data_IF_748548919444
#
_entry.id   IF_748548919444
#
_cell.length_a   1.000
_cell.length_b   1.000
_cell.length_c   1.000
_cell.angle_alpha   90.00
_cell.angle_beta   90.00
_cell.angle_gamma   90.00
#
_symmetry.space_group_name_H-M   'P 1'
#
loop_
_entity.id
_entity.type
_entity.pdbx_description
1 polymer ?
#
# COMPACT_ATOMS: atom_id res chain seq x y z
N UNK A 1 -16.60 -7.87 -6.58
CA UNK A 1 -17.33 -8.67 -5.78
C UNK A 1 -18.22 -7.92 -5.08
N UNK A 2 -17.78 -7.51 -3.96
CA UNK A 2 -18.03 -6.34 -3.46
C UNK A 2 -18.98 -5.15 -3.80
N UNK A 3 -18.44 -4.48 -4.65
CA UNK A 3 -19.04 -3.22 -5.50
C UNK A 3 -20.60 -3.39 -6.18
N UNK A 4 -20.05 -4.42 -7.09
CA UNK A 4 -21.27 -4.90 -7.87
C UNK A 4 -22.53 -5.35 -7.14
N UNK A 5 -22.52 -6.07 -6.34
CA UNK A 5 -23.77 -6.12 -5.10
C UNK A 5 -24.21 -5.36 -4.65
N UNK A 6 -23.32 -4.44 -3.68
CA UNK A 6 -23.71 -3.63 -3.05
C UNK A 6 -24.66 -2.13 -4.45
N UNK A 7 -23.81 -2.14 -5.16
CA UNK A 7 -24.66 -1.47 -6.44
C UNK A 7 -25.85 -1.99 -6.81
N UNK A 8 -26.03 -3.00 -6.97
CA UNK A 8 -27.15 -3.62 -7.26
C UNK A 8 -28.38 -3.65 -6.03
N UNK A 9 -27.98 -3.35 -4.65
CA UNK A 9 -28.75 -3.17 -3.59
C UNK A 9 -29.10 -1.79 -3.28
N UNK A 10 -28.37 -0.69 -3.13
CA UNK A 10 -28.25 0.21 -2.82
C UNK A 10 -28.15 1.65 -3.86
N UNK A 11 -27.90 1.04 -4.98
CA UNK A 11 -27.69 2.03 -6.25
C UNK A 11 -25.93 2.48 -5.94
N UNK A 12 -26.02 3.45 -7.18
CA UNK A 12 -24.05 4.13 -7.41
C UNK A 12 -24.34 5.28 -6.51
N UNK A 13 -25.08 5.90 -6.50
CA UNK A 13 -25.44 7.17 -5.47
C UNK A 13 -25.13 6.71 -4.20
N UNK A 14 -25.69 5.64 -3.56
CA UNK A 14 -24.96 5.55 -2.02
C UNK A 14 -23.99 4.64 -1.79
N UNK A 15 -23.47 3.63 -3.17
CA UNK A 15 -22.32 2.93 -2.86
C UNK A 15 -21.05 4.22 -2.95
N UNK A 16 -21.29 5.39 -3.84
CA UNK A 16 -20.51 6.61 -3.66
C UNK A 16 -19.58 6.62 -2.78
N UNK A 17 -21.11 7.65 -2.08
CA UNK A 17 -20.98 8.19 -0.67
C UNK A 17 -20.31 6.82 0.39
N UNK A 18 -20.24 5.55 0.56
CA UNK A 18 -20.07 4.51 0.85
C UNK A 18 -18.22 4.41 0.90
N UNK A 19 -18.22 4.35 0.05
CA UNK A 19 -17.08 4.53 -0.57
C UNK A 19 -16.21 5.13 -0.24
N UNK A 20 -16.21 7.03 -0.54
CA UNK A 20 -15.62 8.12 0.22
C UNK A 20 -15.72 8.42 1.42
N UNK A 21 -16.95 7.39 2.27
CA UNK A 21 -16.35 7.13 4.30
C UNK A 21 -15.45 6.03 4.67
N UNK A 22 -14.48 5.89 3.56
CA UNK A 22 -13.64 4.65 3.64
C UNK A 22 -13.69 3.53 2.97
N UNK A 23 -12.70 2.49 2.31
CA UNK A 23 -12.88 1.00 1.69
C UNK A 23 -13.15 0.17 2.90
N UNK A 24 -13.30 -0.03 4.23
CA UNK A 24 -13.45 -0.88 4.89
C UNK A 24 -14.98 -0.72 5.46
N UNK A 25 -14.92 0.15 4.85
CA UNK A 25 -17.04 0.54 5.19
C UNK A 25 -17.97 -0.16 4.35
N UNK A 26 -17.67 -0.97 3.16
CA UNK A 26 -18.42 -2.02 2.35
C UNK A 26 -18.02 -3.12 3.01
N UNK A 27 -17.30 -3.78 3.38
CA UNK A 27 -16.73 -5.11 3.84
C UNK A 27 -17.43 -5.04 4.49
N UNK A 28 -17.21 -4.34 6.15
CA UNK A 28 -17.31 -4.37 7.67
C UNK A 28 -18.93 -3.89 7.78
N UNK A 29 -19.23 -3.27 7.06
CA UNK A 29 -21.00 -2.59 6.82
C UNK A 29 -21.67 -2.80 5.75
N UNK A 30 -21.70 -2.58 5.18
CA UNK A 30 -22.56 -2.98 3.93
C UNK A 30 -23.07 -4.42 3.95
N UNK A 31 -21.64 -5.58 3.60
CA UNK A 31 -22.25 -6.95 3.56
C UNK A 31 -23.00 -7.23 4.54
N UNK A 32 -22.44 -7.69 5.89
CA UNK A 32 -23.77 -7.72 7.30
C UNK A 32 -25.25 -7.23 6.76
N UNK A 33 -24.54 -5.90 6.51
CA UNK A 33 -26.36 -5.50 6.64
C UNK A 33 -26.97 -6.28 5.19
N UNK A 34 -26.40 -6.30 4.47
CA UNK A 34 -26.97 -7.10 3.13
C UNK A 34 -27.23 -8.44 3.29
N UNK A 35 -26.59 -9.17 3.85
CA UNK A 35 -27.12 -10.58 4.86
C UNK A 35 -27.97 -10.83 5.62
N UNK A 36 -28.14 -9.69 6.49
CA UNK A 36 -29.83 -9.66 7.21
C UNK A 36 -30.67 -9.74 6.57
N UNK A 37 -30.51 -8.90 5.43
CA UNK A 37 -32.13 -8.60 4.46
C UNK A 37 -32.44 -10.36 3.98
N UNK A 38 -31.56 -11.31 3.84
CA UNK A 38 -32.49 -12.10 3.51
C UNK A 38 -32.86 -13.51 4.92
N UNK A 39 -32.74 -12.54 6.28
CA UNK A 39 -33.65 -13.21 7.54
C UNK A 39 -32.14 -13.68 8.44
N UNK A 40 -32.56 -13.75 9.57
CA UNK A 40 -31.49 -13.09 10.53
C UNK A 40 -30.99 -14.44 10.57
N UNK A 41 -31.09 -16.15 10.66
CA UNK A 41 -30.60 -17.10 10.70
C UNK A 41 -29.43 -17.26 9.56
N UNK A 42 -29.94 -16.96 8.15
CA UNK A 42 -29.10 -16.82 6.78
C UNK A 42 -27.69 -15.95 6.79
N UNK A 43 -28.36 -14.65 7.55
CA UNK A 43 -27.29 -13.56 7.78
C UNK A 43 -26.42 -14.14 9.07
N UNK A 44 -27.18 -14.55 9.88
CA UNK A 44 -25.42 -14.63 10.62
C UNK A 44 -24.71 -15.77 10.11
N UNK A 45 -25.20 -16.85 9.97
CA UNK A 45 -23.90 -17.71 8.63
C UNK A 45 -23.48 -17.05 7.18
N UNK A 46 -24.28 -16.49 6.98
CA UNK A 46 -23.40 -16.13 5.99
C UNK A 46 -22.30 -14.60 6.20
N UNK A 47 -22.39 -14.37 7.45
CA UNK A 47 -21.66 -13.45 8.06
C UNK A 47 -20.97 -14.03 8.51
N UNK A 48 -20.65 -15.05 9.26
CA UNK A 48 -19.68 -16.01 9.87
C UNK A 48 -19.02 -16.47 8.86
N UNK A 49 -19.28 -17.11 7.44
CA UNK A 49 -18.73 -17.77 6.55
C UNK A 49 -17.33 -16.43 5.94
N UNK A 50 -18.26 -15.20 5.70
CA UNK A 50 -17.72 -13.66 5.31
C UNK A 50 -16.45 -13.53 6.15
N UNK A 51 -16.65 -13.42 7.00
CA UNK A 51 -15.71 -12.82 7.96
C UNK A 51 -14.24 -14.07 8.17
N UNK A 52 -14.88 -15.29 8.47
CA UNK A 52 -13.95 -16.62 8.42
C UNK A 52 -12.96 -16.79 7.04
N UNK A 53 -13.81 -16.45 5.99
CA UNK A 53 -12.86 -16.45 4.71
C UNK A 53 -11.96 -14.50 4.57
N UNK A 54 -12.59 -14.02 5.13
CA UNK A 54 -11.57 -12.44 5.19
C UNK A 54 -10.35 -13.16 6.34
N UNK A 55 -10.83 -13.72 7.53
CA UNK A 55 -9.45 -14.35 8.29
C UNK A 55 -8.49 -15.32 7.57
N UNK A 56 -9.12 -16.11 7.39
CA UNK A 56 -8.26 -16.81 5.99
C UNK A 56 -7.14 -16.14 5.14
N UNK A 57 -7.95 -15.37 4.68
CA UNK A 57 -7.22 -15.03 3.80
C UNK A 57 -6.16 -13.72 4.25
N UNK A 58 -6.32 -13.24 5.12
CA UNK A 58 -5.74 -12.05 6.04
C UNK A 58 -4.33 -12.70 6.80
N UNK A 59 -4.31 -14.03 7.23
CA UNK A 59 -3.59 -14.58 7.49
C UNK A 59 -2.59 -15.48 6.59
N UNK A 60 -3.34 -15.72 5.99
CA UNK A 60 -2.18 -16.36 4.41
C UNK A 60 -1.27 -15.06 4.13
N UNK A 61 -1.79 -14.10 3.60
CA UNK A 61 -1.16 -12.40 3.16
C UNK A 61 -0.17 -12.18 4.01
N UNK A 62 -0.55 -12.09 5.28
CA UNK A 62 0.09 -12.02 6.47
C UNK A 62 1.66 -12.51 6.70
N UNK A 63 1.49 -13.96 6.42
CA UNK A 63 2.23 -15.14 7.04
C UNK A 63 3.26 -14.10 5.07
N UNK A 64 2.78 -14.55 4.23
CA UNK A 64 3.63 -14.30 2.95
C UNK A 64 4.94 -13.06 3.41
N UNK A 65 4.17 -11.43 3.56
CA UNK A 65 4.71 -10.23 4.30
C UNK A 65 5.87 -10.86 4.60
N UNK A 66 5.67 -11.69 5.88
CA UNK A 66 6.63 -12.02 6.78
C UNK A 66 8.13 -12.63 6.81
N UNK A 67 7.99 -13.39 5.24
CA UNK A 67 9.00 -14.10 4.67
C UNK A 67 10.28 -13.32 4.24
N UNK A 68 9.91 -12.03 3.61
CA UNK A 68 11.32 -11.35 3.35
C UNK A 68 12.03 -11.33 4.90
N UNK A 69 11.46 -10.42 5.63
CA UNK A 69 11.97 -10.11 7.04
C UNK A 69 12.43 -11.30 7.69
N UNK A 70 12.41 -12.41 7.46
CA UNK A 70 12.57 -13.66 8.21
C UNK A 70 13.82 -13.84 7.54
N UNK A 71 13.88 -14.04 6.05
CA UNK A 71 15.43 -14.46 5.35
C UNK A 71 16.13 -13.14 5.43
N UNK A 72 15.74 -12.01 5.08
CA UNK A 72 17.04 -11.01 5.45
C UNK A 72 17.64 -10.90 6.88
N UNK A 73 17.32 -11.56 7.92
CA UNK A 73 17.85 -12.12 9.26
C UNK A 73 18.50 -13.06 9.24
N UNK A 74 17.90 -14.04 8.49
CA UNK A 74 18.29 -15.24 7.91
C UNK A 74 19.73 -15.47 7.47
N UNK A 75 20.14 -14.63 6.07
CA UNK A 75 20.86 -14.78 5.09
C UNK A 75 21.78 -13.53 5.53
N UNK A 76 21.37 -12.31 6.19
CA UNK A 76 22.31 -11.51 6.52
C UNK A 76 23.10 -11.39 7.90
N UNK A 77 22.03 -12.00 8.90
CA UNK A 77 22.58 -11.72 10.52
C UNK A 77 22.80 -13.23 11.20
N UNK A 78 22.85 -14.51 10.27
CA UNK A 78 22.58 -15.88 10.17
C UNK A 78 21.50 -16.17 11.63
N UNK A 79 20.72 -15.74 11.56
CA UNK A 79 19.67 -16.07 12.33
C UNK A 79 19.07 -17.07 12.54
N UNK A 80 18.68 -18.02 13.24
CA UNK A 80 17.44 -18.91 13.64
C UNK A 80 16.33 -18.59 13.05
N UNK A 81 15.37 -19.40 12.45
CA UNK A 81 14.32 -19.10 11.96
C UNK A 81 13.28 -18.59 12.98
N UNK A 82 13.60 -18.97 14.57
CA UNK A 82 12.17 -19.01 15.42
C UNK A 82 12.58 -17.97 15.87
N UNK A 83 14.01 -16.73 16.33
CA UNK A 83 13.77 -15.96 17.12
C UNK A 83 13.72 -14.62 15.86
N UNK A 84 13.96 -15.02 14.68
CA UNK A 84 14.01 -14.52 13.07
C UNK A 84 11.95 -14.24 13.55
N UNK A 85 11.39 -15.05 13.33
CA UNK A 85 9.78 -15.03 13.15
C UNK A 85 8.95 -14.23 14.35
N UNK A 86 9.64 -14.68 15.59
CA UNK A 86 9.04 -13.78 17.20
C UNK A 86 9.57 -11.83 16.62
N UNK A 87 11.13 -11.63 16.11
CA UNK A 87 11.42 -10.06 15.53
C UNK A 87 9.84 -9.83 14.81
N UNK A 88 10.09 -10.85 14.09
CA UNK A 88 8.43 -10.17 12.60
C UNK A 88 7.39 -9.67 13.52
N UNK A 89 6.82 -10.58 14.23
CA UNK A 89 5.75 -10.15 15.57
C UNK A 89 5.56 -9.49 16.21
N UNK A 90 6.50 -8.90 16.74
CA UNK A 90 6.88 -8.29 17.70
C UNK A 90 6.82 -6.51 17.10
N UNK A 91 7.49 -6.53 15.92
CA UNK A 91 7.86 -5.69 14.92
C UNK A 91 6.41 -4.89 14.52
N UNK A 92 6.06 -5.77 13.65
CA UNK A 92 4.12 -5.82 13.45
C UNK A 92 3.32 -5.81 14.78
N UNK A 93 3.70 -5.79 15.87
CA UNK A 93 3.14 -5.58 17.22
C UNK A 93 3.08 -4.09 17.52
N UNK A 94 4.22 -3.76 17.60
CA UNK A 94 4.54 -2.29 17.55
C UNK A 94 4.48 -1.26 16.71
N UNK A 95 4.77 -1.74 15.56
CA UNK A 95 4.61 -0.81 14.28
C UNK A 95 2.97 -0.94 13.73
N UNK A 96 2.13 -1.88 14.19
CA UNK A 96 0.71 -1.63 14.11
C UNK A 96 -0.16 -1.46 14.96
N UNK A 97 0.35 -0.91 16.08
CA UNK A 97 -0.04 -0.23 16.90
C UNK A 97 -0.79 1.36 17.11
N UNK A 98 -0.15 1.68 16.35
CA UNK A 98 -0.61 3.36 15.97
C UNK A 98 -1.63 2.96 14.82
N UNK A 99 -1.91 2.37 13.99
CA UNK A 99 -2.82 2.47 13.15
C UNK A 99 -4.53 1.99 13.51
N UNK A 100 -4.08 1.24 14.78
CA UNK A 100 -5.61 0.77 15.42
C UNK A 100 -5.88 1.64 16.04
N UNK A 101 -5.08 2.02 17.06
CA UNK A 101 -5.16 3.36 18.17
C UNK A 101 -5.84 4.55 17.74
N UNK A 102 -5.06 5.23 16.37
CA UNK A 102 -5.13 6.43 15.65
C UNK A 102 -6.02 6.23 14.48
N UNK A 103 -6.88 5.32 14.41
CA UNK A 103 -7.44 4.81 12.98
C UNK A 103 -8.28 6.03 13.09
N UNK A 104 -8.97 6.66 13.56
CA UNK A 104 -10.06 7.83 13.43
C UNK A 104 -9.44 9.28 13.04
N UNK A 105 -7.87 9.07 13.05
CA UNK A 105 -6.98 10.17 12.83
C UNK A 105 -6.64 10.15 11.16
N UNK A 106 -6.89 8.32 10.78
CA UNK A 106 -6.43 8.52 9.10
C UNK A 106 -4.86 8.08 8.96
N UNK A 107 -4.12 6.97 10.79
CA UNK A 107 -2.96 6.98 10.48
C UNK A 107 -2.63 5.47 9.27
N UNK A 108 -3.95 4.93 9.61
CA UNK A 108 -4.04 3.49 8.61
C UNK A 108 -3.87 3.96 6.91
N UNK A 109 -5.21 5.10 7.10
CA UNK A 109 -5.08 5.41 5.48
C UNK A 109 -3.54 6.11 4.72
N UNK A 110 -2.44 6.39 5.54
CA UNK A 110 -1.46 7.03 5.29
C UNK A 110 -0.58 5.86 5.18
N UNK A 111 -0.17 4.69 6.24
CA UNK A 111 0.50 3.49 5.72
C UNK A 111 -0.23 2.84 4.55
N UNK A 112 -1.36 2.75 4.26
CA UNK A 112 -1.71 2.28 3.11
C UNK A 112 -1.07 2.80 2.12
N UNK A 113 -1.53 4.20 1.89
CA UNK A 113 -1.06 5.17 0.82
C UNK A 113 0.37 5.16 0.35
N UNK A 114 1.27 5.25 1.31
CA UNK A 114 2.47 5.34 1.55
C UNK A 114 3.23 4.06 0.91
N UNK A 115 2.79 2.90 1.69
CA UNK A 115 3.58 1.44 1.90
C UNK A 115 2.86 0.99 0.69
N UNK A 116 1.74 0.83 0.60
CA UNK A 116 1.39 -0.05 0.18
C UNK A 116 0.25 0.48 -1.49
N UNK A 117 0.61 1.79 -1.25
CA UNK A 117 0.35 2.28 -3.29
C UNK A 117 1.84 2.66 -3.80
N UNK A 118 2.17 3.81 -3.01
CA UNK A 118 3.51 4.37 -3.30
C UNK A 118 4.50 3.92 -3.98
N UNK A 119 4.81 2.84 -2.35
CA UNK A 119 6.15 2.32 -2.62
C UNK A 119 6.25 1.23 -3.23
N UNK A 120 4.81 0.49 -3.92
CA UNK A 120 5.15 -0.50 -4.74
C UNK A 120 5.07 -0.07 -5.72
N UNK A 121 4.31 1.17 -6.44
CA UNK A 121 5.20 1.26 -7.58
C UNK A 121 6.25 1.51 -7.72
N UNK A 122 6.84 2.35 -6.61
CA UNK A 122 8.27 3.04 -6.89
C UNK A 122 9.43 1.76 -6.83
N UNK A 123 9.33 0.71 -5.71
CA UNK A 123 9.94 -0.21 -6.30
C UNK A 123 9.75 -1.36 -7.20
N UNK A 124 8.47 -1.60 -7.42
CA UNK A 124 8.42 -2.39 -8.65
C UNK A 124 8.88 -1.67 -10.19
N UNK A 125 8.76 -0.19 -10.37
CA UNK A 125 9.36 0.87 -11.30
C UNK A 125 10.98 0.68 -11.02
N UNK A 126 11.90 0.60 -9.95
CA UNK A 126 12.99 0.40 -9.74
C UNK A 126 13.52 -1.25 -9.94
N UNK A 127 13.01 -2.19 -9.50
CA UNK A 127 13.06 -3.18 -9.98
C UNK A 127 13.06 -3.71 -11.37
N UNK A 128 12.02 -3.31 -12.17
CA UNK A 128 11.86 -3.64 -13.61
C UNK A 128 13.02 -3.01 -13.84
N UNK A 129 13.66 -1.75 -14.21
CA UNK A 129 14.90 -0.81 -14.35
C UNK A 129 16.07 -1.68 -14.25
N UNK A 130 16.41 -2.00 -12.57
CA UNK A 130 17.30 -2.76 -12.36
C UNK A 130 17.57 -4.13 -13.53
N UNK A 131 16.60 -5.07 -13.22
CA UNK A 131 16.50 -6.25 -13.81
C UNK A 131 16.43 -6.13 -15.42
N UNK A 132 15.57 -5.18 -16.12
CA UNK A 132 15.43 -5.53 -17.53
C UNK A 132 16.58 -4.73 -18.48
N UNK A 133 17.29 -3.29 -17.81
CA UNK A 133 18.41 -2.78 -18.31
C UNK A 133 19.52 -2.66 -17.81
N UNK A 134 19.73 -2.81 -16.69
CA UNK A 134 21.09 -3.08 -15.79
C UNK A 134 21.47 -4.79 -15.82
N UNK A 135 20.65 -5.68 -15.32
CA UNK A 135 21.09 -6.75 -15.54
C UNK A 135 20.97 -7.19 -16.68
N UNK A 136 19.98 -6.68 -17.70
CA UNK A 136 19.88 -6.46 -19.37
C UNK A 136 19.25 -7.72 -19.50
N UNK A 137 18.29 -7.93 -20.24
CA UNK A 137 17.28 -8.04 -20.55
C UNK A 137 17.45 -9.55 -21.29
N UNK A 138 18.68 -9.90 -22.24
CA UNK A 138 18.95 -10.70 -22.23
C UNK A 138 19.44 -11.99 -21.09
N UNK A 139 20.31 -11.73 -20.35
CA UNK A 139 20.91 -12.72 -18.80
C UNK A 139 19.38 -12.68 -18.49
N UNK A 140 18.34 -11.84 -18.20
CA UNK A 140 17.03 -12.07 -17.33
C UNK A 140 16.30 -12.70 -17.79
N UNK A 141 16.03 -12.89 -19.42
CA UNK A 141 15.47 -13.95 -20.28
C UNK A 141 15.51 -15.21 -20.05
N UNK A 142 17.01 -15.68 -19.70
CA UNK A 142 17.64 -16.62 -19.65
C UNK A 142 17.24 -17.02 -17.49
N UNK A 143 17.96 -16.56 -17.52
CA UNK A 143 17.23 -17.00 -15.92
C UNK A 143 15.83 -17.09 -15.60
N UNK A 144 15.17 -16.63 -16.29
CA UNK A 144 13.60 -16.76 -16.54
C UNK A 144 12.53 -18.02 -17.36
N UNK A 145 13.46 -18.66 -18.21
CA UNK A 145 13.37 -20.02 -18.62
C UNK A 145 14.26 -21.06 -18.29
N UNK A 146 15.50 -20.99 -17.75
CA UNK A 146 16.08 -22.02 -16.98
C UNK A 146 15.03 -22.49 -15.99
N UNK A 147 15.20 -24.18 -16.01
CA UNK A 147 14.43 -24.92 -15.68
C UNK A 147 12.80 -24.15 -15.41
N UNK A 148 12.34 -23.54 -16.40
CA UNK A 148 10.60 -23.44 -16.42
C UNK A 148 10.04 -24.91 -17.51
N UNK A 149 8.95 -24.93 -16.86
CA UNK A 149 8.13 -26.03 -17.19
C UNK A 149 7.36 -25.55 -18.37
N UNK A 150 7.24 -23.95 -18.66
CA UNK A 150 6.71 -23.26 -19.35
C UNK A 150 7.48 -22.68 -19.91
N UNK A 151 7.93 -22.33 -21.34
CA UNK A 151 8.50 -20.95 -21.79
C UNK A 151 7.80 -20.00 -21.99
N UNK A 152 8.29 -18.78 -21.68
CA UNK A 152 7.41 -17.45 -21.50
C UNK A 152 7.43 -16.78 -23.18
N UNK A 153 6.48 -16.76 -24.03
CA UNK A 153 6.35 -16.10 -25.23
C UNK A 153 7.29 -14.80 -25.31
N UNK A 154 8.10 -15.17 -26.76
CA UNK A 154 8.88 -13.83 -26.50
C UNK A 154 8.26 -12.68 -27.09
N UNK A 155 7.22 -12.13 -27.25
CA UNK A 155 6.47 -10.91 -27.11
C UNK A 155 6.73 -10.63 -25.85
N UNK A 156 6.71 -11.35 -24.27
CA UNK A 156 6.66 -10.63 -23.30
C UNK A 156 8.30 -9.86 -22.91
N UNK A 157 9.68 -10.35 -23.18
CA UNK A 157 10.62 -9.78 -23.60
C UNK A 157 10.57 -8.19 -23.89
N UNK A 158 9.74 -7.75 -24.67
CA UNK A 158 9.59 -6.50 -25.34
C UNK A 158 8.94 -5.79 -24.08
N UNK A 159 7.82 -6.39 -23.96
CA UNK A 159 6.55 -6.18 -22.77
C UNK A 159 7.75 -5.78 -21.74
N UNK A 160 7.90 -6.60 -20.69
CA UNK A 160 9.21 -6.42 -19.59
C UNK A 160 10.25 -5.04 -19.96
N UNK A 161 10.98 -5.61 -21.19
CA UNK A 161 11.87 -4.20 -21.14
C UNK A 161 11.45 -2.98 -21.38
N UNK A 162 10.06 -2.62 -22.13
CA UNK A 162 10.16 -1.64 -22.54
C UNK A 162 8.60 -0.84 -22.33
N UNK A 163 7.55 -1.61 -21.97
CA UNK A 163 6.25 -1.18 -21.77
C UNK A 163 5.93 -1.41 -20.02
N UNK A 164 6.20 -2.54 -19.30
CA UNK A 164 6.53 -2.40 -18.22
C UNK A 164 7.39 -0.93 -17.57
N UNK A 165 7.76 -0.99 -17.54
CA UNK A 165 9.03 0.49 -16.76
C UNK A 165 7.97 1.50 -17.36
N UNK A 166 7.94 1.53 -18.90
CA UNK A 166 7.27 2.81 -18.93
C UNK A 166 5.76 3.34 -18.72
N UNK A 167 5.31 2.16 -18.80
CA UNK A 167 3.84 2.21 -18.19
C UNK A 167 3.70 2.41 -16.32
N UNK A 168 4.62 2.06 -15.40
CA UNK A 168 4.81 2.46 -13.93
C UNK A 168 5.79 3.80 -14.21
N UNK A 169 6.38 4.20 -15.13
CA UNK A 169 6.93 5.14 -14.86
C UNK A 169 5.46 6.62 -15.35
N UNK A 170 4.44 6.17 -16.20
CA UNK A 170 3.32 7.03 -16.10
C UNK A 170 2.51 7.26 -15.35
N UNK A 171 2.15 5.98 -14.91
CA UNK A 171 1.40 5.73 -13.13
C UNK A 171 2.04 6.62 -12.66
N UNK A 172 3.70 6.60 -12.39
CA UNK A 172 4.03 7.02 -11.07
C UNK A 172 3.88 8.82 -11.44
N UNK A 173 3.91 9.15 -12.83
CA UNK A 173 4.30 10.73 -13.16
C UNK A 173 2.68 11.30 -13.13
N UNK A 174 2.26 9.91 -13.49
CA UNK A 174 0.24 10.46 -13.44
C UNK A 174 -0.29 10.98 -11.47
N UNK A 175 -0.13 10.57 -10.86
CA UNK A 175 0.13 9.40 -9.29
C UNK A 175 0.46 10.99 -8.95
N UNK A 176 1.94 11.34 -9.09
CA UNK A 176 2.96 12.92 -8.45
C UNK A 176 2.17 14.12 -8.72
N UNK A 177 1.72 14.26 -10.14
CA UNK A 177 0.73 15.25 -10.62
C UNK A 177 -0.41 15.91 -11.36
N UNK A 178 -1.39 14.49 -10.26
CA UNK A 178 -2.74 14.28 -11.01
C UNK A 178 -3.32 15.50 -10.85
N UNK A 179 -4.19 16.19 -12.05
CA UNK A 179 -4.70 17.13 -11.55
C UNK A 179 -6.08 17.22 -11.25
N UNK A 180 -6.82 18.26 -10.87
CA UNK A 180 -7.81 18.23 -9.78
C UNK A 180 -8.88 17.87 -10.28
N UNK A 181 -9.51 16.63 -10.02
CA UNK A 181 -10.54 15.31 -10.53
C UNK A 181 -10.73 15.08 -11.76
N UNK A 182 -8.85 14.72 -12.13
CA UNK A 182 -8.61 13.48 -13.04
C UNK A 182 -8.82 14.73 -14.00
N UNK A 183 -9.04 15.43 -14.12
CA UNK A 183 -9.17 16.48 -15.63
C UNK A 183 -7.71 16.51 -16.62
N UNK A 184 -7.08 15.97 -17.26
CA UNK A 184 -6.07 15.83 -17.78
C UNK A 184 -5.90 16.60 -19.37
N UNK A 185 -7.74 16.81 -19.56
CA UNK A 185 -7.63 17.94 -20.84
C UNK A 185 -7.56 19.09 -20.46
N UNK A 186 -8.02 20.10 -19.55
CA UNK A 186 -8.14 21.20 -18.84
C UNK A 186 -6.57 21.41 -18.05
N UNK A 187 -5.64 20.25 -17.52
CA UNK A 187 -4.04 20.27 -17.34
C UNK A 187 -3.59 20.74 -18.67
N UNK A 188 -3.51 19.75 -19.98
CA UNK A 188 -2.62 20.37 -20.91
C UNK A 188 -3.17 21.60 -21.54
N UNK A 189 -4.51 22.18 -21.14
CA UNK A 189 -4.49 23.06 -22.17
C UNK A 189 -4.11 24.45 -21.41
N UNK A 190 -3.51 24.43 -20.45
CA UNK A 190 -2.69 25.04 -19.51
C UNK A 190 -3.05 25.84 -17.94
N UNK A 191 -4.30 25.28 -17.73
CA UNK A 191 -4.80 25.46 -16.19
C UNK A 191 -4.53 24.17 -15.54
N UNK A 192 -3.07 23.96 -14.83
CA UNK A 192 -2.57 22.95 -13.82
C UNK A 192 -3.07 22.96 -12.76
N UNK A 193 -4.61 22.81 -12.30
CA UNK A 193 -4.67 22.85 -10.96
C UNK A 193 -4.50 21.63 -10.01
N UNK A 194 -3.56 20.80 -9.09
CA UNK A 194 -2.96 19.96 -8.82
C UNK A 194 -4.46 19.12 -7.95
N UNK A 195 -4.27 18.01 -8.07
CA UNK A 195 -5.77 17.52 -6.51
C UNK A 195 -5.14 16.82 -5.67
N UNK A 196 -5.79 17.17 -4.40
CA UNK A 196 -5.80 16.90 -3.36
C UNK A 196 -4.94 15.81 -3.09
N UNK A 197 -5.43 14.60 -3.52
CA UNK A 197 -4.96 13.46 -3.86
C UNK A 197 -3.53 13.16 -4.36
N UNK A 198 -2.91 14.18 -5.23
CA UNK A 198 -1.79 13.81 -5.89
C UNK A 198 -0.71 14.15 -5.12
N UNK A 199 0.56 13.04 -4.98
CA UNK A 199 1.62 12.90 -3.87
C UNK A 199 1.73 13.88 -3.31
N UNK A 200 2.24 15.19 -4.08
CA UNK A 200 2.91 16.88 -4.05
C UNK A 200 1.67 17.31 -2.83
N UNK A 201 0.42 17.18 -3.18
CA UNK A 201 -0.59 18.22 -2.13
C UNK A 201 -0.67 17.21 -1.20
N UNK A 202 -0.62 15.70 -0.98
CA UNK A 202 -0.69 15.39 0.30
C UNK A 202 0.46 14.98 0.51
N UNK A 203 2.15 15.31 0.62
CA UNK A 203 2.95 15.61 1.30
C UNK A 203 2.78 17.04 1.81
N UNK A 204 2.05 18.25 1.42
CA UNK A 204 2.54 19.53 2.02
C UNK A 204 1.07 19.50 2.81
N UNK A 205 0.11 18.41 2.80
CA UNK A 205 -0.80 18.45 3.82
C UNK A 205 -2.07 19.50 3.15
N UNK A 206 -1.94 19.84 1.70
CA UNK A 206 -2.83 20.96 1.25
C UNK A 206 -3.97 20.59 1.57
N UNK A 207 -4.95 19.32 1.68
CA UNK A 207 -6.38 19.62 2.07
C UNK A 207 -6.52 19.72 3.33
N UNK A 208 -5.94 19.35 4.51
CA UNK A 208 -5.96 19.23 5.76
C UNK A 208 -5.93 20.58 5.84
N UNK A 209 -5.08 21.45 5.66
CA UNK A 209 -4.67 23.26 5.85
C UNK A 209 -5.81 23.87 4.95
N UNK A 210 -6.45 23.10 4.16
CA UNK A 210 -7.61 24.05 3.43
C UNK A 210 -8.39 23.97 4.66
N UNK A 211 -8.64 22.54 4.97
CA UNK A 211 -9.79 22.47 5.79
C UNK A 211 -10.04 22.97 7.27
N UNK A 212 -8.45 23.35 7.71
CA UNK A 212 -8.44 24.01 8.57
C UNK A 212 -9.02 25.41 8.79
N UNK A 213 -8.12 26.27 7.50
CA UNK A 213 -8.39 27.04 7.07
C UNK A 213 -9.78 27.65 7.08
N UNK A 214 -10.60 26.71 6.43
CA UNK A 214 -12.20 27.35 6.25
C UNK A 214 -12.90 27.01 7.37
N UNK A 215 -12.12 26.30 8.87
CA UNK A 215 -13.22 25.90 10.08
C UNK A 215 -13.44 26.88 10.89
N UNK A 216 -14.66 27.18 11.21
CA UNK A 216 -14.95 28.39 11.88
C UNK A 216 -15.23 27.76 13.40
N UNK A 217 -15.29 26.48 13.55
CA UNK A 217 -15.65 25.95 15.17
C UNK A 217 -14.27 25.71 15.49
N UNK A 218 -14.14 25.69 17.15
CA UNK A 218 -12.95 25.60 17.45
C UNK A 218 -12.73 23.94 17.93
N UNK A 219 -14.06 23.26 18.14
CA UNK A 219 -13.59 21.79 18.38
C UNK A 219 -13.46 21.30 16.97
N UNK A 220 -14.26 21.68 15.94
CA UNK A 220 -13.34 21.19 14.38
C UNK A 220 -11.92 21.39 14.18
N UNK A 221 -12.02 22.36 14.99
CA UNK A 221 -10.58 22.95 14.43
C UNK A 221 -9.69 22.31 15.33
N UNK A 222 -9.49 21.72 16.71
CA UNK A 222 -8.65 21.14 17.62
C UNK A 222 -8.65 19.73 17.17
N UNK A 223 -9.90 19.06 16.56
CA UNK A 223 -9.86 17.41 16.11
C UNK A 223 -8.98 17.06 14.47
N UNK A 224 -9.04 18.70 13.95
CA UNK A 224 -8.22 18.67 12.44
C UNK A 224 -6.46 18.69 12.94
N UNK A 225 -5.96 19.60 13.65
CA UNK A 225 -4.48 19.88 14.28
C UNK A 225 -4.68 18.58 14.86
N UNK A 226 -5.32 17.59 15.36
CA UNK A 226 -4.90 16.47 15.80
C UNK A 226 -4.65 15.35 15.14
N UNK A 227 -5.42 15.77 13.50
CA UNK A 227 -5.68 14.68 12.72
C UNK A 227 -4.05 15.04 11.95
N UNK A 228 -3.79 16.23 11.91
CA UNK A 228 -2.37 16.94 11.05
C UNK A 228 -1.33 16.26 11.83
N UNK A 229 -1.28 16.44 13.16
CA UNK A 229 -0.16 15.71 14.02
C UNK A 229 0.00 14.20 13.67
N UNK A 230 -1.21 13.48 14.13
CA UNK A 230 -1.09 11.98 13.66
C UNK A 230 -0.75 11.26 12.35
N UNK A 231 -1.07 12.18 11.58
CA UNK A 231 -0.36 11.81 9.64
C UNK A 231 0.77 12.23 9.76
N UNK A 232 1.06 13.07 9.87
CA UNK A 232 2.92 13.90 10.15
C UNK A 232 3.47 12.62 10.64
N UNK A 233 3.11 12.65 12.51
CA UNK A 233 3.49 11.38 13.07
C UNK A 233 3.60 10.02 12.57
N UNK A 234 2.56 9.91 11.70
CA UNK A 234 2.75 8.30 10.78
C UNK A 234 4.00 8.16 9.62
N UNK A 235 3.63 9.29 8.87
CA UNK A 235 4.85 9.60 7.92
C UNK A 235 6.02 9.71 8.30
N UNK A 236 6.42 10.37 9.74
CA UNK A 236 7.90 10.39 10.00
C UNK A 236 8.17 8.68 10.59
N UNK A 237 7.09 8.24 11.10
CA UNK A 237 7.37 6.94 11.79
C UNK A 237 7.85 5.99 10.58
N UNK A 238 7.59 5.67 9.47
CA UNK A 238 7.21 5.05 8.69
C UNK A 238 9.13 5.70 7.59
N UNK A 239 9.44 6.81 7.47
CA UNK A 239 10.66 7.66 7.50
C UNK A 239 11.64 6.86 8.24
N UNK A 240 11.03 7.11 9.87
CA UNK A 240 12.33 6.36 10.59
C UNK A 240 12.55 4.69 10.80
N UNK A 241 11.50 4.01 9.95
CA UNK A 241 11.55 2.60 9.61
C UNK A 241 12.16 2.32 8.63
N UNK A 242 12.18 2.89 7.35
CA UNK A 242 13.13 3.24 6.37
C UNK A 242 14.50 3.70 6.41
N UNK A 243 14.93 4.84 7.35
CA UNK A 243 16.23 4.95 7.60
C UNK A 243 16.77 3.62 8.34
N UNK A 244 15.93 2.88 9.54
CA UNK A 244 16.45 1.94 10.27
C UNK A 244 16.82 0.81 9.18
N UNK A 245 15.81 0.54 8.26
CA UNK A 245 16.10 -0.75 7.44
C UNK A 245 17.05 -0.81 6.91
N UNK A 246 17.53 0.88 5.69
CA UNK A 246 18.85 0.96 5.01
C UNK A 246 19.86 1.32 6.01
N UNK A 247 19.96 1.44 7.54
CA UNK A 247 21.30 1.31 8.19
C UNK A 247 21.22 -0.25 8.79
N UNK A 248 20.25 -0.72 8.88
CA UNK A 248 20.62 -2.42 8.94
C UNK A 248 21.23 -3.13 7.94
N UNK A 249 21.26 -2.85 6.78
CA UNK A 249 21.69 -3.76 5.19
C UNK A 249 22.70 -2.80 5.48
N UNK A 250 22.86 -1.38 5.65
CA UNK A 250 24.46 -1.17 5.90
C UNK A 250 25.58 -1.47 6.99
N UNK A 251 24.72 -2.06 7.99
CA UNK A 251 25.45 -2.59 8.99
C UNK A 251 26.04 -4.31 8.56
N UNK A 252 24.86 -4.84 7.97
CA UNK A 252 25.15 -6.50 7.36
C UNK A 252 26.16 -6.36 5.92
N UNK A 253 26.34 -5.27 5.51
CA UNK A 253 27.40 -5.14 4.26
C UNK A 253 28.82 -4.94 4.77
N UNK A 254 28.79 -3.89 6.22
CA UNK A 254 29.73 -4.10 6.82
C UNK A 254 30.23 -5.00 7.73
N UNK A 255 29.40 -5.64 7.95
CA UNK A 255 29.97 -7.26 8.89
C UNK A 255 30.42 -8.14 7.33
N UNK A 256 29.97 -8.14 6.00
CA UNK A 256 30.32 -9.00 5.23
C UNK A 256 31.71 -8.57 4.58
N UNK A 257 31.86 -7.55 4.31
CA UNK A 257 33.48 -7.00 4.46
C UNK A 257 34.34 -7.07 5.30
N UNK A 258 34.33 -7.42 6.67
CA UNK A 258 34.92 -7.64 7.53
C UNK A 258 35.57 -9.44 7.57
N UNK A 259 34.12 -9.84 7.40
CA UNK A 259 33.78 -11.72 7.05
C UNK A 259 34.91 -12.00 5.83
N UNK A 260 35.18 -10.95 4.88
CA UNK A 260 35.68 -11.07 3.03
C UNK A 260 34.97 -11.94 2.31
N UNK A 261 33.61 -11.80 2.66
CA UNK A 261 32.76 -12.52 1.85
C UNK A 261 32.26 -11.71 0.75
N UNK A 262 32.69 -10.10 0.36
CA UNK A 262 33.00 -8.83 -0.63
C UNK A 262 34.13 -8.79 -0.65
#
# INVERSE_FOLDING_TARGET
>A
ILIPISIGYLGIDRVTELVQTGGLGLGFRTLPYLFYQWGDVLGAISGMMWFGLLFFAGITSSLAMGTPWIGFLQDEFNWERKPAAWSFGLIVLLLGMPTVLYFHYGVFDEYDYWAGTVSLVVFALFESILFAWIFGMTKGWQEINSGADIKVPGIYKYIIKFITPLLLLWVFIGSLVTPKNGDWGAALSGNWELDNGSIVKKLTNASLKEQIAAATDAAQLDKLNDTLLFVNGARILLLAVFLTLGLLVYIAYKKKLREGKI
#
